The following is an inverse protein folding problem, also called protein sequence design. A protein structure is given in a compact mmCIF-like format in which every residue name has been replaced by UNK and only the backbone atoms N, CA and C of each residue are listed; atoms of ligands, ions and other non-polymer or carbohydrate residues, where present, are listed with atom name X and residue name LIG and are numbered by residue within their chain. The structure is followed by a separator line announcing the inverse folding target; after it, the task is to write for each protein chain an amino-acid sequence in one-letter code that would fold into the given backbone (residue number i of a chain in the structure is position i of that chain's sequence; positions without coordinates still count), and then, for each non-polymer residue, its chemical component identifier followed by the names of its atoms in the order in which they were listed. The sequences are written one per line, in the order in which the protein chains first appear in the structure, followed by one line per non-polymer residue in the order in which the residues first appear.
data_IF_578917136470
#
_entry.id   IF_578917136470
#
_cell.length_a   1.000
_cell.length_b   1.000
_cell.length_c   1.000
_cell.angle_alpha   90.00
_cell.angle_beta   90.00
_cell.angle_gamma   90.00
#
_symmetry.space_group_name_H-M   'P 1'
#
loop_
_entity.id
_entity.type
_entity.pdbx_description
1 polymer ?
#
# COMPACT_ATOMS: atom_id res chain seq x y z
N UNK A 1 -7.44 7.08 5.07
CA UNK A 1 -6.71 8.71 3.64
C UNK A 1 -6.53 8.01 2.75
N UNK A 2 -5.64 7.16 2.47
CA UNK A 2 -5.04 6.14 1.00
C UNK A 2 -6.55 5.69 0.52
N UNK A 3 -6.84 6.45 -0.54
CA UNK A 3 -7.81 5.46 -1.30
C UNK A 3 -7.24 4.84 -2.97
N UNK A 4 -7.73 3.38 -3.32
CA UNK A 4 -7.31 2.64 -4.76
C UNK A 4 -8.35 2.90 -5.92
N UNK A 5 -7.80 2.69 -6.66
CA UNK A 5 -8.71 2.67 -8.01
C UNK A 5 -8.55 1.57 -8.58
N UNK A 6 -9.41 0.61 -9.10
CA UNK A 6 -8.80 -0.80 -9.79
C UNK A 6 -10.27 -1.28 -10.61
N UNK A 7 -9.31 -1.40 -11.89
CA UNK A 7 -10.91 -1.66 -13.07
C UNK A 7 -10.04 -3.19 -13.44
N UNK A 8 -11.61 -3.67 -13.99
CA UNK A 8 -11.22 -5.35 -14.69
C UNK A 8 -11.63 -6.49 -13.48
N UNK A 9 -11.62 -8.07 -13.62
CA UNK A 9 -11.93 -8.65 -13.14
C UNK A 9 -11.98 -8.87 -11.70
N UNK A 10 -11.14 -8.04 -11.00
CA UNK A 10 -10.64 -8.80 -9.54
C UNK A 10 -11.25 -6.98 -9.01
N UNK A 11 -11.79 -6.01 -9.31
CA UNK A 11 -11.82 -4.86 -9.05
C UNK A 11 -12.48 -4.73 -7.50
N UNK A 12 -13.63 -5.18 -7.97
CA UNK A 12 -14.67 -5.09 -6.54
C UNK A 12 -13.78 -5.90 -5.40
N UNK A 13 -12.95 -6.82 -6.13
CA UNK A 13 -12.93 -7.99 -4.44
C UNK A 13 -11.22 -6.51 -4.01
N UNK A 14 -10.50 -6.40 -4.84
CA UNK A 14 -9.59 -5.50 -4.08
C UNK A 14 -9.93 -4.14 -3.40
N UNK A 15 -10.74 -3.30 -3.99
CA UNK A 15 -11.45 -2.38 -3.51
C UNK A 15 -12.93 -1.94 -2.33
N UNK A 16 -12.53 -3.36 -2.30
CA UNK A 16 -14.09 -3.57 -1.02
C UNK A 16 -13.32 -2.52 0.00
N UNK A 17 -14.41 -2.14 0.82
CA UNK A 17 -14.33 -1.86 2.11
C UNK A 17 -12.75 -2.08 2.58
N UNK A 18 -12.14 -1.23 2.51
CA UNK A 18 -10.61 -0.78 3.67
C UNK A 18 -10.88 -0.11 4.74
N UNK A 19 -10.41 -0.96 6.00
CA UNK A 19 -10.27 -0.35 7.29
C UNK A 19 -9.14 0.47 7.11
N UNK A 20 -7.77 0.04 7.42
CA UNK A 20 -6.42 -0.22 6.84
C UNK A 20 -6.11 0.48 5.75
N UNK A 21 -5.22 1.68 5.99
CA UNK A 21 -4.44 2.46 4.22
C UNK A 21 -3.43 1.07 3.54
N UNK A 22 -2.79 0.61 4.64
CA UNK A 22 -1.77 -0.32 4.29
C UNK A 22 -1.50 -1.79 5.09
N UNK A 23 -2.64 -1.77 5.79
CA UNK A 23 -2.63 -2.98 6.68
C UNK A 23 -2.87 -4.65 5.99
N UNK A 24 -3.37 -5.73 6.83
CA UNK A 24 -4.41 -6.56 6.46
C UNK A 24 -5.75 -6.49 5.30
N UNK A 25 -6.02 -5.13 6.15
CA UNK A 25 -7.62 -4.76 5.63
C UNK A 25 -7.63 -3.85 4.43
N UNK A 26 -5.90 -3.78 4.09
CA UNK A 26 -6.07 -2.92 2.81
C UNK A 26 -6.42 -3.75 1.49
N UNK A 27 -6.43 -2.44 0.53
CA UNK A 27 -6.08 -3.45 -0.97
C UNK A 27 -4.83 -3.90 -1.10
N UNK A 28 -3.67 -3.14 -0.95
CA UNK A 28 -2.63 -3.82 -0.48
C UNK A 28 -2.57 -5.23 -0.40
N UNK A 29 -2.98 -6.10 0.71
CA UNK A 29 -3.26 -6.93 1.17
C UNK A 29 -3.77 -7.83 0.28
N UNK A 30 -5.06 -7.26 -0.28
CA UNK A 30 -5.74 -8.28 -1.23
C UNK A 30 -5.00 -8.41 -2.66
N UNK A 31 -4.22 -7.62 -3.09
CA UNK A 31 -3.49 -7.63 -3.83
C UNK A 31 -2.26 -8.97 -3.94
N UNK A 32 -1.39 -8.83 -2.72
CA UNK A 32 -0.87 -9.85 -2.26
C UNK A 32 -1.75 -11.06 -2.11
N UNK A 33 -2.45 -11.05 -1.97
CA UNK A 33 -3.23 -12.61 -1.86
C UNK A 33 -3.92 -13.06 -3.19
N UNK A 34 -3.51 -12.34 -4.49
CA UNK A 34 -3.68 -12.86 -5.87
C UNK A 34 -2.89 -13.93 -5.85
N UNK A 35 -1.82 -13.66 -4.98
CA UNK A 35 -0.33 -14.83 -5.30
C UNK A 35 -0.13 -14.46 -6.69
N UNK A 36 0.10 -15.87 -7.58
CA UNK A 36 0.91 -15.57 -9.10
C UNK A 36 0.09 -14.65 -9.78
N UNK A 37 -1.00 -14.03 -9.33
CA UNK A 37 -1.66 -12.97 -10.55
C UNK A 37 -1.76 -11.53 -9.38
N UNK A 38 -0.83 -11.03 -8.68
CA UNK A 38 -0.72 -9.63 -7.98
C UNK A 38 0.82 -9.31 -8.35
N UNK A 39 0.69 -8.43 -9.57
CA UNK A 39 2.10 -7.58 -9.54
C UNK A 39 2.44 -6.48 -9.55
N UNK A 40 3.45 -5.70 -9.21
CA UNK A 40 3.55 -4.56 -9.21
C UNK A 40 4.61 -3.71 -10.27
N UNK A 41 3.85 -2.68 -11.16
CA UNK A 41 5.07 -2.05 -12.05
C UNK A 41 4.83 -0.63 -11.49
N UNK A 42 6.44 -0.16 -11.92
CA UNK A 42 7.18 0.81 -11.81
C UNK A 42 7.78 1.30 -13.14
N UNK A 43 6.57 2.09 -13.49
CA UNK A 43 6.62 2.77 -14.85
C UNK A 43 7.63 4.15 -14.60
N UNK A 44 9.03 4.34 -15.01
CA UNK A 44 10.00 5.61 -15.17
C UNK A 44 9.82 6.41 -13.60
N UNK A 45 9.50 5.18 -12.74
CA UNK A 45 9.46 5.69 -10.56
C UNK A 45 10.79 4.57 -10.27
N UNK A 46 11.19 5.13 -9.14
CA UNK A 46 12.11 3.95 -8.40
C UNK A 46 10.90 3.25 -7.04
N UNK A 47 11.92 2.67 -6.53
CA UNK A 47 11.13 2.13 -5.05
C UNK A 47 10.17 2.88 -4.01
N UNK A 48 10.81 4.15 -3.87
CA UNK A 48 10.27 5.34 -3.54
C UNK A 48 8.83 5.28 -3.81
N UNK A 49 8.40 5.24 -4.63
CA UNK A 49 7.41 5.07 -5.04
C UNK A 49 6.39 3.55 -5.14
N UNK A 50 6.66 3.01 -4.81
CA UNK A 50 6.34 1.51 -4.48
C UNK A 50 5.80 1.52 -3.11
N UNK A 51 4.30 1.93 -3.43
CA UNK A 51 3.74 1.42 -2.09
C UNK A 51 3.08 0.38 -1.45
N UNK A 52 3.42 -0.80 -2.17
CA UNK A 52 3.47 -2.06 -1.70
C UNK A 52 4.01 -2.65 -0.83
N UNK A 53 5.39 -1.56 -0.42
CA UNK A 53 6.28 -1.99 0.82
C UNK A 53 5.73 -1.34 2.04
N UNK A 54 4.58 -0.64 1.87
CA UNK A 54 4.38 -0.18 3.35
C UNK A 54 3.58 -1.21 3.76
N UNK A 55 3.01 -2.39 3.24
CA UNK A 55 2.03 -3.74 3.47
C UNK A 55 3.46 -4.17 4.57
N UNK A 56 4.88 -4.14 3.66
CA UNK A 56 5.92 -4.91 4.41
C UNK A 56 6.48 -4.57 6.06
N UNK A 57 6.33 -3.19 5.84
CA UNK A 57 6.30 -2.15 7.09
C UNK A 57 5.31 -2.66 8.08
N UNK A 58 4.27 -2.39 7.90
CA UNK A 58 2.88 -2.70 8.74
C UNK A 58 3.07 -4.36 9.26
N UNK A 59 3.50 -5.19 8.51
CA UNK A 59 3.68 -6.90 9.33
C UNK A 59 4.76 -6.88 9.73
N UNK A 60 5.76 -5.72 9.69
CA UNK A 60 7.59 -5.83 10.28
C UNK A 60 6.66 -5.11 11.75
N UNK A 61 6.27 -4.04 11.59
CA UNK A 61 5.61 -3.65 12.89
C UNK A 61 5.01 -4.14 13.82
N UNK A 62 3.94 -4.70 13.31
CA UNK A 62 2.81 -6.01 13.87
C UNK A 62 3.67 -6.96 14.41
N UNK A 63 4.79 -7.73 13.91
CA UNK A 63 5.15 -8.70 14.43
C UNK A 63 6.34 -8.74 15.36
N UNK A 64 6.96 -7.39 15.47
CA UNK A 64 7.63 -6.79 16.73
C UNK A 64 6.96 -5.96 17.80
N UNK A 65 5.44 -5.99 17.70
CA UNK A 65 4.91 -5.09 18.57
C UNK A 65 4.98 -3.61 18.95
N UNK A 66 5.48 -3.10 17.67
CA UNK A 66 5.43 -2.05 17.50
C UNK A 66 3.94 -1.46 17.79
N UNK A 67 3.86 -0.26 18.84
CA UNK A 67 2.58 0.84 18.92
C UNK A 67 2.15 1.78 17.82
N UNK A 68 1.05 1.38 17.65
CA UNK A 68 0.57 3.12 16.50
C UNK A 68 0.32 4.07 17.24
N UNK A 69 1.37 5.14 16.86
CA UNK A 69 1.58 6.10 17.79
C UNK A 69 1.03 7.19 17.49
N UNK A 70 0.84 7.31 15.86
CA UNK A 70 0.35 8.66 15.50
C UNK A 70 -0.76 8.72 15.75
N UNK A 71 -1.22 10.18 15.76
CA UNK A 71 -2.77 10.27 15.36
C UNK A 71 -3.32 10.62 14.12
N UNK A 72 -4.04 10.22 13.51
CA UNK A 72 -4.34 10.83 11.54
C UNK A 72 -5.10 11.09 11.85
N UNK A 73 -5.76 11.45 11.01
CA UNK A 73 -7.59 12.37 10.56
C UNK A 73 -8.08 12.87 9.22
N UNK A 74 -9.05 12.26 9.53
CA UNK A 74 -9.37 13.12 8.35
C UNK A 74 -11.46 13.11 7.97
N UNK A 75 -11.65 14.03 7.11
CA UNK A 75 -12.80 14.62 7.51
C UNK A 75 -13.77 13.30 6.79
N UNK A 76 -15.02 12.76 6.85
CA UNK A 76 -15.53 11.92 6.55
C UNK A 76 -16.61 12.34 6.63
N UNK A 77 -17.99 11.68 5.18
CA UNK A 77 -18.99 11.90 5.62
C UNK A 77 -20.27 11.09 6.71
N UNK A 78 -20.55 11.17 7.57
CA UNK A 78 -21.22 10.55 8.65
C UNK A 78 -22.51 9.56 7.39
N UNK A 79 -22.67 8.53 7.66
CA UNK A 79 -23.60 7.60 6.72
C UNK A 79 -24.84 7.69 7.03
N UNK A 80 -25.22 8.26 8.57
CA UNK A 80 -26.83 8.42 8.87
C UNK A 80 -27.01 9.98 8.66
N UNK A 81 -26.42 10.64 9.01
CA UNK A 81 -26.80 12.65 9.10
C UNK A 81 -26.16 12.73 7.89
N UNK A 82 -25.33 12.45 6.87
CA UNK A 82 -24.81 12.53 5.54
C UNK A 82 -23.81 14.16 5.65
N UNK A 83 -24.00 14.63 6.97
CA UNK A 83 -22.86 15.88 7.47
C UNK A 83 -21.30 14.78 7.84
N UNK A 84 -20.67 15.96 6.99
CA UNK A 84 -18.83 15.79 7.53
C UNK A 84 -18.52 15.89 8.89
N UNK A 85 -17.89 15.01 9.45
CA UNK A 85 -16.99 15.36 10.53
C UNK A 85 -15.57 14.62 10.32
N UNK A 86 -14.80 15.30 11.21
CA UNK A 86 -13.58 14.86 11.61
C UNK A 86 -13.42 13.42 12.60
N UNK A 87 -12.89 12.52 12.06
CA UNK A 87 -12.41 11.15 12.56
C UNK A 87 -11.19 11.45 12.55
N UNK A 88 -10.70 10.86 13.61
CA UNK A 88 -9.04 10.49 14.14
C UNK A 88 -8.80 9.05 14.51
N UNK A 89 -7.90 8.43 14.45
CA UNK A 89 -7.37 7.10 15.34
C UNK A 89 -5.60 7.13 14.76
N UNK A 90 -5.65 6.53 15.63
CA UNK A 90 -3.83 6.00 15.55
C UNK A 90 -3.73 5.32 14.62
N UNK A 91 -2.20 5.29 13.76
CA UNK A 91 -1.58 4.49 12.86
C UNK A 91 -0.17 4.51 13.22
N UNK A 92 0.66 4.17 11.94
CA UNK A 92 2.01 3.51 11.93
C UNK A 92 2.47 5.37 11.64
N UNK A 93 3.83 5.33 11.85
CA UNK A 93 4.54 6.31 10.82
C UNK A 93 5.30 5.47 9.73
N UNK A 94 4.61 5.52 8.48
CA UNK A 94 5.18 5.24 6.81
C UNK A 94 6.39 6.01 6.42
N UNK A 95 7.28 5.23 6.26
CA UNK A 95 8.44 5.86 5.35
C UNK A 95 9.19 5.36 4.65
N UNK A 96 8.93 5.94 3.23
CA UNK A 96 9.66 5.61 2.15
C UNK A 96 10.93 6.25 1.69
N UNK A 97 11.63 6.76 2.61
CA UNK A 97 13.09 6.85 2.24
C UNK A 97 13.93 5.74 2.30
N UNK A 98 13.67 4.55 2.49
CA UNK A 98 14.60 3.48 2.60
C UNK A 98 13.78 2.56 1.38
N UNK A 99 12.86 2.82 0.80
CA UNK A 99 12.56 1.82 -0.08
C UNK A 99 13.50 1.83 -1.22
N UNK A 100 14.14 2.93 -1.57
CA UNK A 100 15.04 2.16 -2.66
C UNK A 100 16.09 1.67 -2.22
N UNK A 101 16.80 1.45 -1.18
CA UNK A 101 17.90 0.44 -0.83
C UNK A 101 16.68 -0.67 -0.60
N UNK A 102 15.52 -1.08 0.28
CA UNK A 102 14.95 -2.05 0.15
C UNK A 102 14.95 -2.63 -1.14
N UNK A 103 14.31 -2.12 -1.95
CA UNK A 103 14.03 -2.62 -3.53
C UNK A 103 15.01 -3.22 -4.18
N UNK A 104 16.25 -2.21 -4.22
CA UNK A 104 17.28 -2.69 -5.30
C UNK A 104 18.08 -4.39 -4.27
N UNK A 105 17.95 -4.01 -3.27
CA UNK A 105 18.36 -5.36 -2.52
C UNK A 105 17.60 -6.32 -2.84
N UNK A 106 16.16 -6.44 -2.93
CA UNK A 106 15.34 -7.29 -3.50
C UNK A 106 15.63 -7.59 -4.67
N UNK A 107 15.44 -6.40 -6.03
CA UNK A 107 15.84 -7.17 -7.53
C UNK A 107 16.85 -7.60 -7.53
N UNK A 108 18.17 -7.43 -6.60
CA UNK A 108 19.12 -8.47 -6.62
C UNK A 108 19.18 -9.68 -6.32
N UNK A 109 18.10 -10.34 -5.29
CA UNK A 109 18.23 -11.40 -4.94
C UNK A 109 17.21 -12.62 -6.12
N UNK A 110 16.17 -11.51 -6.11
CA UNK A 110 14.85 -11.86 -6.80
C UNK A 110 14.85 -12.35 -8.51
N UNK A 111 14.75 -13.84 -8.82
CA UNK A 111 14.75 -13.92 -10.13
C UNK A 111 13.62 -13.67 -10.90
N UNK A 112 12.42 -13.06 -10.15
CA UNK A 112 11.61 -12.71 -10.79
C UNK A 112 11.42 -11.27 -10.63
N UNK A 113 12.40 -10.29 -10.73
CA UNK A 113 11.70 -8.81 -11.35
C UNK A 113 12.47 -8.98 -12.58
N UNK A 114 11.38 -8.24 -13.65
CA UNK A 114 11.42 -8.22 -15.19
C UNK A 114 12.09 -6.77 -15.65
N UNK A 115 12.85 -6.31 -15.73
CA UNK A 115 13.29 -4.94 -16.36
C UNK A 115 12.89 -4.58 -17.97
N UNK A 116 12.66 -3.93 -18.12
CA UNK A 116 12.63 -3.21 -19.29
C UNK A 116 12.09 -1.87 -19.44
N UNK A 117 12.02 -1.27 -21.01
CA UNK A 117 11.51 -0.25 -21.26
C UNK A 117 10.26 0.48 -21.29
N UNK A 118 9.46 1.16 -21.76
CA UNK A 118 7.95 1.46 -21.74
C UNK A 118 8.26 2.98 -22.76
N UNK A 119 8.57 2.94 -24.02
CA UNK A 119 9.03 4.46 -24.62
C UNK A 119 10.20 4.52 -23.86
N UNK A 120 10.75 5.57 -23.13
CA UNK A 120 11.68 6.45 -22.28
C UNK A 120 12.09 6.28 -20.93
N UNK A 121 10.68 5.29 -20.57
CA UNK A 121 10.83 5.32 -18.92
C UNK A 121 11.18 3.85 -18.89
N UNK A 122 12.44 3.97 -18.07
CA UNK A 122 13.01 1.94 -17.58
C UNK A 122 11.63 1.95 -16.60
#
# INVERSE_FOLDING_TARGET
QHSMIAYGKNAKLIIDKHIDSFGEQSPLARLYDLNDNGYVLLLGVEHENNTSLHLAEYRFQINNNIEKKFINGASIENSETKARQWFQWNDYDYNSEDFNDIGYAFDSIQENTTVGYVGLAK
#
